data_IF_749964405236
#
_entry.id   IF_749964405236
#
_cell.length_a   1.000
_cell.length_b   1.000
_cell.length_c   1.000
_cell.angle_alpha   90.00
_cell.angle_beta   90.00
_cell.angle_gamma   90.00
#
_symmetry.space_group_name_H-M   'P 1'
#
loop_
_entity.id
_entity.type
_entity.pdbx_description
1 polymer ?
#
# COMPACT_ATOMS: atom_id res chain seq x y z
N UNK A 1 4.22 3.93 -16.37
CA UNK A 1 3.77 3.05 -14.55
C UNK A 1 4.33 3.58 -13.57
N UNK A 2 3.85 3.55 -12.67
CA UNK A 2 4.62 3.84 -11.07
C UNK A 2 5.77 2.48 -11.10
N UNK A 3 6.93 2.52 -10.78
CA UNK A 3 8.04 2.10 -11.03
C UNK A 3 8.32 0.93 -9.50
N UNK A 4 7.45 1.78 -8.78
CA UNK A 4 7.57 1.41 -7.18
C UNK A 4 6.53 0.31 -6.93
N UNK A 5 6.81 -1.21 -6.73
CA UNK A 5 6.42 -2.48 -6.54
C UNK A 5 4.96 -2.56 -5.35
N UNK A 6 5.55 -1.59 -3.96
CA UNK A 6 4.44 -1.71 -3.32
C UNK A 6 3.35 -0.73 -3.68
N UNK A 7 3.42 0.61 -4.51
CA UNK A 7 2.81 1.22 -5.05
C UNK A 7 1.33 1.01 -6.36
N UNK A 8 2.34 -0.44 -6.92
CA UNK A 8 1.62 -0.94 -7.79
C UNK A 8 0.11 -1.69 -7.03
N UNK A 9 1.37 -2.56 -5.97
CA UNK A 9 -0.08 -3.89 -5.27
C UNK A 9 -1.04 -2.59 -5.21
N UNK A 10 -0.90 -1.70 -3.90
CA UNK A 10 -2.32 -0.91 -3.98
C UNK A 10 -3.08 -0.19 -5.24
N UNK A 11 -2.26 -0.03 -6.34
CA UNK A 11 -3.13 0.90 -7.35
C UNK A 11 -4.07 -0.75 -7.98
N UNK A 12 -3.18 -1.71 -7.67
CA UNK A 12 -4.38 -3.27 -8.74
C UNK A 12 -5.27 -3.60 -7.58
N UNK A 13 -5.31 -3.63 -5.91
CA UNK A 13 -6.10 -3.58 -5.25
C UNK A 13 -7.24 -2.08 -5.39
N UNK A 14 -7.14 -1.25 -6.02
CA UNK A 14 -7.65 -0.21 -5.76
C UNK A 14 -8.64 -0.63 -7.36
N UNK A 15 -7.85 -0.57 -8.23
CA UNK A 15 -8.38 -0.67 -9.84
C UNK A 15 -8.94 -2.13 -9.68
N UNK A 16 -9.11 -3.24 -8.89
CA UNK A 16 -9.64 -4.48 -8.87
C UNK A 16 -11.29 -4.26 -8.49
N UNK A 17 -11.24 -3.21 -6.88
CA UNK A 17 -12.62 -2.88 -6.49
C UNK A 17 -13.06 -1.84 -7.17
N UNK A 18 -13.04 -1.12 -8.22
CA UNK A 18 -13.09 -0.23 -9.22
C UNK A 18 -13.39 1.19 -8.00
N UNK A 19 -12.30 1.51 -7.27
CA UNK A 19 -11.75 2.62 -6.47
C UNK A 19 -11.33 3.71 -7.41
N UNK A 20 -11.70 4.76 -7.41
CA UNK A 20 -11.32 5.95 -8.35
C UNK A 20 -10.14 6.89 -7.21
N UNK A 21 -8.56 6.78 -7.87
CA UNK A 21 -8.14 7.15 -6.65
C UNK A 21 -7.74 8.47 -7.65
N UNK A 22 -6.97 9.16 -7.04
CA UNK A 22 -6.26 10.36 -7.28
C UNK A 22 -4.70 9.98 -7.27
N UNK A 23 -4.32 9.69 -8.10
CA UNK A 23 -2.76 9.54 -8.46
C UNK A 23 -1.95 10.69 -8.22
N UNK A 24 -1.26 11.20 -6.89
CA UNK A 24 0.29 11.68 -6.77
C UNK A 24 1.36 11.44 -7.49
N UNK A 25 2.06 11.44 -8.82
CA UNK A 25 2.93 10.89 -8.65
C UNK A 25 4.07 11.56 -8.39
N UNK A 26 5.53 10.52 -7.33
CA UNK A 26 6.24 11.24 -6.70
C UNK A 26 7.40 10.82 -7.39
N UNK A 27 8.47 11.39 -7.94
CA UNK A 27 9.93 11.31 -8.38
C UNK A 27 11.15 11.50 -7.46
N UNK A 28 11.20 9.71 -7.18
CA UNK A 28 12.37 9.00 -6.18
C UNK A 28 13.49 9.83 -6.45
N UNK A 29 14.47 10.02 -7.93
CA UNK A 29 14.82 9.98 -8.08
C UNK A 29 15.37 11.69 -8.06
N UNK A 30 14.40 12.10 -8.25
CA UNK A 30 14.50 13.50 -7.24
C UNK A 30 14.73 14.16 -6.11
N UNK A 31 14.30 12.32 -5.11
CA UNK A 31 14.46 12.86 -3.43
C UNK A 31 13.15 13.82 -3.28
N UNK A 32 11.90 13.78 -4.02
CA UNK A 32 10.65 14.43 -3.61
C UNK A 32 10.25 13.92 -2.40
N UNK A 33 10.39 12.61 -2.02
CA UNK A 33 9.61 12.32 -0.87
C UNK A 33 10.60 12.25 0.40
N UNK A 34 11.94 13.44 0.25
CA UNK A 34 12.83 13.67 1.26
C UNK A 34 12.74 15.42 1.76
N UNK A 35 11.42 15.79 0.61
CA UNK A 35 11.08 17.19 0.97
C UNK A 35 10.11 17.63 2.24
N UNK A 36 10.35 18.20 2.82
CA UNK A 36 9.17 18.73 4.07
C UNK A 36 7.89 18.98 4.08
N UNK A 37 7.11 18.84 2.95
CA UNK A 37 5.53 18.98 2.60
C UNK A 37 5.28 17.33 2.79
N UNK A 38 6.09 16.13 2.05
CA UNK A 38 6.13 14.61 2.12
C UNK A 38 6.28 14.37 3.54
N UNK A 39 7.55 14.74 4.02
CA UNK A 39 7.54 14.54 5.33
C UNK A 39 6.67 14.53 6.34
N UNK A 40 5.81 15.59 6.22
CA UNK A 40 4.79 16.16 6.80
C UNK A 40 3.85 15.12 6.90
N UNK A 41 3.32 14.18 5.85
CA UNK A 41 2.71 13.28 5.50
C UNK A 41 3.23 11.73 5.75
N UNK A 42 4.50 11.30 5.79
CA UNK A 42 5.25 10.18 5.76
C UNK A 42 6.20 10.63 6.39
N UNK A 43 6.63 10.56 7.89
CA UNK A 43 8.03 10.90 8.15
C UNK A 43 8.94 9.37 8.11
N UNK A 44 8.44 8.19 7.54
CA UNK A 44 8.98 7.36 7.11
C UNK A 44 9.86 7.67 5.94
N UNK A 45 9.23 8.54 5.09
CA UNK A 45 10.04 8.93 3.50
C UNK A 45 9.66 8.09 2.78
N UNK A 46 8.97 6.74 2.61
CA UNK A 46 8.61 5.73 1.63
C UNK A 46 7.03 6.53 1.21
N UNK A 47 7.24 5.68 0.09
CA UNK A 47 6.19 5.24 -0.77
C UNK A 47 5.42 3.88 -1.21
N UNK A 48 4.37 3.67 -1.02
CA UNK A 48 3.15 4.62 -1.34
C UNK A 48 2.40 5.49 -0.13
N UNK A 49 1.99 6.18 -0.13
CA UNK A 49 1.00 7.55 1.22
C UNK A 49 -0.21 7.17 0.32
N UNK A 50 -1.34 6.70 1.24
CA UNK A 50 -2.77 7.23 1.35
C UNK A 50 -3.32 7.82 1.70
N UNK A 51 -3.88 9.19 1.34
CA UNK A 51 -4.56 10.20 2.04
C UNK A 51 -6.57 10.03 1.72
N UNK A 52 -6.99 9.79 2.59
CA UNK A 52 -8.17 9.63 2.85
C UNK A 52 -8.98 10.72 3.82
N UNK A 53 -9.43 11.93 3.49
CA UNK A 53 -10.00 12.79 4.15
C UNK A 53 -8.89 12.97 4.87
N UNK A 54 -9.29 12.66 6.44
CA UNK A 54 -8.37 12.99 7.54
C UNK A 54 -7.64 12.13 7.87
N UNK A 55 -7.45 10.87 7.36
CA UNK A 55 -6.81 9.81 7.24
C UNK A 55 -5.47 9.94 6.54
N UNK A 56 -4.52 10.09 7.04
CA UNK A 56 -3.27 9.57 6.21
C UNK A 56 -2.44 8.14 6.90
N UNK A 57 -2.26 7.32 5.77
CA UNK A 57 -1.65 5.99 5.89
C UNK A 57 -0.95 5.93 5.10
N UNK A 58 0.22 5.16 5.52
CA UNK A 58 1.59 4.14 4.93
C UNK A 58 2.07 3.60 4.98
N UNK A 59 2.36 3.06 4.28
CA UNK A 59 2.67 1.19 4.53
C UNK A 59 1.82 0.51 3.16
N UNK A 60 1.96 -0.10 2.40
CA UNK A 60 1.05 -0.90 1.41
C UNK A 60 0.21 -1.71 1.88
N UNK A 61 0.77 -2.45 2.64
CA UNK A 61 -0.24 -3.83 2.91
C UNK A 61 -1.21 -3.15 3.98
N UNK A 62 -0.77 -2.14 4.59
CA UNK A 62 -2.30 -1.46 5.37
C UNK A 62 -2.74 -1.04 4.56
N UNK A 63 -2.64 -0.03 3.54
CA UNK A 63 -3.45 0.53 2.61
C UNK A 63 -3.95 -0.37 2.12
N UNK A 64 -3.86 -1.30 1.27
CA UNK A 64 -4.71 -2.58 0.52
C UNK A 64 -5.92 -2.92 1.61
N UNK A 65 -5.22 -3.39 2.56
CA UNK A 65 -6.61 -3.96 4.21
C UNK A 65 -7.45 -2.74 4.00
N UNK A 66 -6.93 -1.85 4.09
CA UNK A 66 -7.80 -0.80 4.54
C UNK A 66 -8.52 -0.06 3.21
N UNK A 67 -8.41 -0.25 1.99
CA UNK A 67 -9.11 -0.16 0.70
C UNK A 67 -10.11 -1.07 0.97
N UNK A 68 -9.99 -2.51 1.11
CA UNK A 68 -11.06 -3.74 1.60
C UNK A 68 -11.72 -3.14 2.26
N UNK A 69 -11.43 -3.18 3.39
CA UNK A 69 -12.45 -2.89 4.79
C UNK A 69 -13.13 -1.71 4.08
N UNK A 70 -13.15 -0.49 4.05
CA UNK A 70 -14.02 0.90 3.96
C UNK A 70 -14.30 0.77 2.86
N UNK A 71 -13.94 0.14 1.46
CA UNK A 71 -14.59 1.06 0.67
C UNK A 71 -15.51 -0.54 -0.28
N UNK A 72 -14.98 -1.67 0.50
CA UNK A 72 -15.37 -3.31 -0.41
C UNK A 72 -15.79 -4.25 1.06
N UNK A 73 -16.46 -3.69 2.02
CA UNK A 73 -16.29 -4.90 3.41
C UNK A 73 -16.66 -6.21 2.56
N UNK A 74 -17.65 -6.46 1.88
CA UNK A 74 -18.25 -7.48 1.24
C UNK A 74 -17.08 -8.62 0.19
N UNK A 75 -15.89 -7.80 0.20
CA UNK A 75 -14.98 -8.46 -0.86
C UNK A 75 -14.24 -9.54 -0.47
N UNK A 76 -14.39 -10.20 -1.19
CA UNK A 76 -13.61 -11.71 -1.18
C UNK A 76 -11.95 -11.84 -1.03
N UNK A 77 -11.48 -10.54 -1.59
CA UNK A 77 -10.17 -10.29 -1.40
C UNK A 77 -9.90 -10.16 0.05
N UNK A 78 -10.63 -9.60 1.34
CA UNK A 78 -10.23 -9.63 2.54
C UNK A 78 -10.98 -9.81 3.30
N UNK A 79 -12.04 -11.20 3.52
CA UNK A 79 -12.58 -11.08 4.14
C UNK A 79 -12.81 -11.35 5.32
N UNK A 80 -14.14 -11.07 6.14
CA UNK A 80 -14.22 -11.07 7.47
C UNK A 80 -13.91 -12.05 8.54
N UNK A 81 -13.74 -13.64 7.90
CA UNK A 81 -13.42 -15.01 8.64
C UNK A 81 -12.17 -14.83 8.83
N UNK A 82 -11.88 -15.46 10.40
CA UNK A 82 -10.64 -15.47 11.05
C UNK A 82 -9.80 -16.22 10.51
N UNK A 83 -10.23 -17.44 9.64
CA UNK A 83 -9.50 -18.21 9.63
C UNK A 83 -8.78 -17.99 8.22
N UNK A 84 -9.65 -17.58 7.07
CA UNK A 84 -8.98 -16.58 5.53
C UNK A 84 -8.67 -15.69 5.80
N UNK A 85 -9.07 -14.59 6.70
CA UNK A 85 -8.06 -13.52 6.81
C UNK A 85 -6.85 -13.70 7.15
N UNK A 86 -6.28 -14.49 8.70
CA UNK A 86 -5.10 -15.07 9.02
C UNK A 86 -3.97 -15.78 7.49
N UNK A 87 -4.72 -16.79 6.97
CA UNK A 87 -4.09 -17.07 5.78
C UNK A 87 -3.60 -15.79 4.98
N UNK A 88 -4.53 -15.19 4.23
CA UNK A 88 -4.45 -13.41 3.58
C UNK A 88 -2.83 -12.98 4.27
N UNK A 89 -3.02 -12.50 5.55
CA UNK A 89 -2.35 -11.36 6.99
C UNK A 89 -1.04 -12.43 6.35
N UNK A 90 -0.97 -13.80 7.21
CA UNK A 90 0.14 -14.51 7.16
C UNK A 90 1.27 -14.67 5.43
N UNK A 91 0.29 -14.58 4.51
CA UNK A 91 0.95 -13.92 3.06
C UNK A 91 1.52 -12.36 3.14
N UNK A 92 0.45 -11.98 2.96
CA UNK A 92 0.79 -9.67 3.24
C UNK A 92 2.84 -10.04 4.01
N UNK A 93 2.41 -10.72 5.62
CA UNK A 93 3.51 -10.65 6.62
C UNK A 93 4.81 -11.57 5.44
N UNK A 94 4.50 -12.66 5.40
CA UNK A 94 5.76 -13.30 4.42
C UNK A 94 6.21 -12.31 3.52
N UNK A 95 5.06 -11.71 2.46
CA UNK A 95 5.98 -10.71 1.48
C UNK A 95 6.69 -9.48 1.87
N UNK A 96 6.17 -8.76 3.08
CA UNK A 96 6.93 -7.99 3.87
C UNK A 96 8.70 -8.42 3.76
N UNK A 97 8.26 -9.23 5.16
CA UNK A 97 9.20 -9.60 6.02
C UNK A 97 10.26 -10.56 5.19
N UNK A 98 10.17 -11.20 4.27
CA UNK A 98 10.49 -12.20 3.45
C UNK A 98 11.01 -12.43 2.18
N UNK A 99 9.61 -12.15 1.61
CA UNK A 99 9.80 -12.30 -0.14
C UNK A 99 10.40 -10.86 -0.72
N UNK A 100 9.69 -9.76 -0.48
CA UNK A 100 10.17 -8.31 -0.99
C UNK A 100 11.83 -8.28 -0.45
N UNK A 101 11.80 -8.14 0.93
CA UNK A 101 13.04 -8.16 1.54
C UNK A 101 14.06 -8.88 0.66
N UNK A 102 14.32 -9.94 0.57
CA UNK A 102 14.87 -11.13 0.04
C UNK A 102 15.09 -10.56 -1.89
N UNK A 103 13.93 -9.99 -2.03
CA UNK A 103 14.31 -9.24 -3.80
C UNK A 103 15.12 -8.12 -3.77
N UNK A 104 14.86 -7.33 -2.88
CA UNK A 104 15.57 -6.23 -2.85
C UNK A 104 17.16 -6.24 -2.18
N UNK A 105 17.39 -7.13 -1.38
CA UNK A 105 18.77 -7.72 -1.04
C UNK A 105 19.34 -8.22 -2.06
N UNK A 106 18.81 -9.16 -2.77
CA UNK A 106 19.23 -9.36 -4.18
C UNK A 106 20.08 -8.75 -5.43
N UNK A 107 19.32 -7.65 -5.53
CA UNK A 107 19.67 -6.84 -6.82
C UNK A 107 19.86 -5.34 -5.98
#
# INVERSE_FOLDING_TARGET
MPESPPSRAVLMVAKHLNIAVNIKHVDLTKGEQLKPEFLELNPSHTIPVLVDDDLTLWESRAIMAYLCNQYAPDTQLYPHDSQQRAVIDKWLQFDLGSLYKSICDYT
#
